data_IF_130597175114
#
_entry.id   IF_130597175114
#
_cell.length_a   1.000
_cell.length_b   1.000
_cell.length_c   1.000
_cell.angle_alpha   90.00
_cell.angle_beta   90.00
_cell.angle_gamma   90.00
#
_symmetry.space_group_name_H-M   'P 1'
#
loop_
_entity.id
_entity.type
_entity.pdbx_description
1 polymer ?
#
# COMPACT_ATOMS: atom_id res chain seq x y z
N UNK A 1 -22.04 18.75 10.53
CA UNK A 1 -21.42 17.77 11.31
C UNK A 1 -19.94 17.32 10.10
N UNK A 2 -19.23 18.37 9.65
CA UNK A 2 -18.43 18.52 8.53
C UNK A 2 -16.85 18.65 8.70
N UNK A 3 -16.71 19.44 10.20
CA UNK A 3 -15.59 19.08 10.44
C UNK A 3 -14.61 18.30 11.21
N UNK A 4 -15.20 17.46 11.71
CA UNK A 4 -14.91 16.02 12.73
C UNK A 4 -14.06 14.57 11.77
N UNK A 5 -14.48 14.93 10.41
CA UNK A 5 -14.40 13.58 9.32
C UNK A 5 -13.06 14.34 9.14
N UNK A 6 -12.80 15.40 8.82
CA UNK A 6 -11.49 16.63 7.87
C UNK A 6 -10.48 16.02 9.28
N UNK A 7 -11.01 16.39 10.67
CA UNK A 7 -9.60 16.71 11.25
C UNK A 7 -9.16 15.16 11.93
N UNK A 8 -10.26 14.28 11.25
CA UNK A 8 -9.50 12.73 11.79
C UNK A 8 -8.61 12.30 9.97
N UNK A 9 -8.80 13.10 8.88
CA UNK A 9 -8.08 12.85 7.68
C UNK A 9 -7.14 13.92 8.17
N UNK A 10 -6.93 14.82 8.54
CA UNK A 10 -5.76 15.23 8.61
C UNK A 10 -4.54 14.80 9.74
N UNK A 11 -5.09 14.18 10.83
CA UNK A 11 -4.43 13.67 11.90
C UNK A 11 -3.52 12.26 11.34
N UNK A 12 -4.36 11.75 10.57
CA UNK A 12 -3.27 10.64 9.84
C UNK A 12 -2.40 10.94 8.79
N UNK A 13 -2.03 12.62 8.84
CA UNK A 13 -1.06 12.91 7.78
C UNK A 13 0.43 13.40 8.20
N UNK A 14 0.32 13.28 9.67
CA UNK A 14 1.91 13.30 10.32
C UNK A 14 2.46 12.38 11.53
N UNK A 15 2.11 10.95 10.69
CA UNK A 15 3.08 10.47 11.06
C UNK A 15 3.83 9.69 10.62
N UNK A 16 5.47 9.89 11.49
CA UNK A 16 6.78 9.23 10.87
C UNK A 16 6.26 8.10 10.56
N UNK A 17 7.02 7.50 10.07
CA UNK A 17 7.33 6.44 9.23
C UNK A 17 8.05 5.12 9.54
N UNK A 18 6.92 4.76 10.78
CA UNK A 18 7.70 3.43 11.69
C UNK A 18 7.33 2.53 10.84
N UNK A 19 7.96 1.36 11.08
CA UNK A 19 7.85 -0.23 10.64
C UNK A 19 6.66 -0.43 10.25
N UNK A 20 6.71 -0.50 8.90
CA UNK A 20 5.00 -0.49 8.87
C UNK A 20 4.13 -2.04 9.07
N UNK A 21 4.83 -3.29 9.85
CA UNK A 21 4.27 -3.76 10.85
C UNK A 21 3.90 -3.76 12.23
N UNK A 22 4.52 -2.75 12.68
CA UNK A 22 4.46 -1.95 14.36
C UNK A 22 3.47 -1.79 14.67
N UNK A 23 2.30 -1.05 13.27
CA UNK A 23 0.99 -0.54 13.14
C UNK A 23 0.03 -1.14 12.70
N UNK A 24 -0.47 -2.44 12.72
CA UNK A 24 -1.11 -3.10 12.18
C UNK A 24 -2.62 -1.79 12.91
N UNK A 25 -3.58 -1.68 11.74
CA UNK A 25 -4.94 -1.35 13.04
C UNK A 25 -4.72 0.40 13.37
N UNK A 26 -3.58 0.50 13.36
CA UNK A 26 -3.59 1.94 13.96
C UNK A 26 -4.30 2.88 13.92
N UNK A 27 -4.99 3.11 12.50
CA UNK A 27 -6.02 4.15 12.08
C UNK A 27 -7.09 4.00 11.54
N UNK A 28 -7.79 2.66 12.16
CA UNK A 28 -8.53 1.91 11.07
C UNK A 28 -8.54 1.39 9.95
N UNK A 29 -7.45 1.31 9.88
CA UNK A 29 -6.84 0.58 8.47
C UNK A 29 -6.12 -0.57 8.46
N UNK A 30 -7.09 -1.80 7.85
CA UNK A 30 -6.80 -3.28 8.19
C UNK A 30 -6.28 -3.96 7.08
N UNK A 31 -4.92 -4.73 6.46
CA UNK A 31 -5.13 -5.92 6.00
C UNK A 31 -6.07 -7.18 6.35
N UNK A 32 -6.47 -7.67 5.17
CA UNK A 32 -7.57 -8.91 5.14
C UNK A 32 -6.76 -9.88 5.05
N UNK A 33 -7.12 -11.03 5.58
CA UNK A 33 -6.76 -12.57 5.30
C UNK A 33 -7.80 -13.63 5.36
N UNK A 34 -7.41 -14.22 4.20
CA UNK A 34 -8.28 -15.76 4.10
C UNK A 34 -7.63 -16.49 4.97
N UNK A 35 -8.49 -17.47 5.90
CA UNK A 35 -8.07 -18.59 6.35
C UNK A 35 -9.01 -19.53 6.06
N UNK A 36 -9.23 -20.39 5.45
CA UNK A 36 -10.49 -20.99 4.83
C UNK A 36 -11.36 -20.41 4.01
N UNK A 37 -12.48 -20.84 4.59
CA UNK A 37 -13.77 -20.12 4.28
C UNK A 37 -14.05 -18.65 4.80
N UNK A 38 -13.20 -18.48 6.00
CA UNK A 38 -13.16 -17.34 6.80
C UNK A 38 -11.70 -15.59 6.58
N UNK A 39 -12.64 -14.55 6.56
CA UNK A 39 -12.24 -14.05 6.24
C UNK A 39 -12.04 -12.77 7.94
N UNK A 40 -10.18 -12.38 7.84
CA UNK A 40 -10.32 -12.43 9.61
C UNK A 40 -9.13 -10.74 9.07
N UNK A 41 -9.53 -10.20 10.20
CA UNK A 41 -8.69 -8.85 10.82
C UNK A 41 -7.64 -9.15 11.58
N UNK A 42 -6.16 -9.13 11.44
CA UNK A 42 -5.83 -8.92 13.16
C UNK A 42 -5.40 -7.61 13.41
N UNK A 43 -5.03 -7.43 14.84
CA UNK A 43 -4.60 -6.06 15.40
C UNK A 43 -3.77 -6.65 16.63
N UNK A 44 -3.29 -5.37 17.32
CA UNK A 44 -2.21 -5.53 18.57
C UNK A 44 -3.51 -5.49 19.18
N UNK A 45 -3.29 -6.11 20.58
CA UNK A 45 -3.72 -5.81 21.98
C UNK A 45 -3.47 -4.67 22.47
N UNK A 46 -4.03 -3.59 22.20
CA UNK A 46 -4.11 -2.29 22.34
C UNK A 46 -4.33 -2.28 24.64
N UNK A 47 -3.65 -2.08 25.08
CA UNK A 47 -3.93 -1.93 26.67
C UNK A 47 -5.37 -0.61 26.93
N UNK A 48 -5.32 0.20 26.24
CA UNK A 48 -6.52 1.28 26.22
C UNK A 48 -7.87 1.09 26.04
N UNK A 49 -8.44 2.09 26.89
CA UNK A 49 -10.12 1.77 26.43
C UNK A 49 -10.79 1.93 25.20
N UNK A 50 -10.01 2.54 24.33
CA UNK A 50 -10.24 2.34 22.70
C UNK A 50 -9.91 1.35 21.71
N UNK A 51 -9.75 0.47 22.68
CA UNK A 51 -9.31 -1.32 21.86
C UNK A 51 -10.41 -1.87 21.82
N UNK A 52 -11.82 -0.97 21.05
CA UNK A 52 -12.97 -1.57 20.43
C UNK A 52 -12.93 -1.96 18.97
N UNK A 53 -11.99 -1.52 18.22
CA UNK A 53 -12.59 -1.38 16.83
C UNK A 53 -12.59 -2.81 16.17
N UNK A 54 -11.99 -3.71 16.89
CA UNK A 54 -12.31 -5.04 16.34
C UNK A 54 -13.34 -6.13 17.61
N UNK A 55 -13.93 -5.38 18.22
CA UNK A 55 -15.70 -6.20 19.07
C UNK A 55 -16.34 -6.51 18.21
N UNK A 56 -17.00 -7.81 18.42
CA UNK A 56 -18.13 -7.98 18.17
C UNK A 56 -19.36 -7.29 17.68
N UNK A 57 -19.99 -7.22 16.32
CA UNK A 57 -20.95 -5.92 16.07
C UNK A 57 -20.10 -4.98 15.21
N UNK A 58 -18.64 -4.88 15.38
CA UNK A 58 -18.19 -3.90 14.76
C UNK A 58 -18.22 -3.52 13.11
N UNK A 59 -18.44 -2.54 12.46
CA UNK A 59 -18.62 -2.61 11.16
C UNK A 59 -17.38 -2.34 9.95
N UNK A 60 -17.00 -2.69 9.21
CA UNK A 60 -16.10 -2.55 8.44
C UNK A 60 -16.03 -2.37 7.01
N UNK A 61 -16.19 -1.37 6.09
CA UNK A 61 -15.73 -1.63 4.54
C UNK A 61 -14.27 -2.38 4.33
N UNK A 62 -14.61 -3.62 3.51
CA UNK A 62 -13.64 -4.29 2.99
C UNK A 62 -13.81 -4.41 1.38
N UNK A 63 -12.79 -3.44 1.00
CA UNK A 63 -12.29 -3.57 -0.25
C UNK A 63 -11.64 -4.16 -0.72
N UNK A 64 -11.85 -5.35 -2.15
CA UNK A 64 -11.52 -6.45 -2.61
C UNK A 64 -11.31 -6.49 -3.97
N UNK A 65 -10.90 -7.59 -4.98
CA UNK A 65 -10.48 -7.47 -6.31
C UNK A 65 -11.53 -7.46 -7.16
N UNK A 66 -12.64 -7.17 -6.70
CA UNK A 66 -13.61 -7.35 -7.43
C UNK A 66 -14.86 -6.16 -7.17
N UNK A 67 -14.65 -5.75 -6.24
CA UNK A 67 -15.44 -4.43 -5.17
C UNK A 67 -15.31 -4.55 -3.70
N UNK A 68 -16.15 -3.68 -3.21
CA UNK A 68 -16.33 -3.32 -2.05
C UNK A 68 -17.83 -3.06 -1.26
N UNK A 69 -17.87 -4.14 0.10
CA UNK A 69 -18.98 -4.19 0.64
C UNK A 69 -18.93 -4.07 2.36
N UNK A 70 -19.75 -4.17 3.27
CA UNK A 70 -19.89 -4.06 4.84
C UNK A 70 -19.82 -5.38 5.62
N UNK A 71 -18.84 -5.71 6.20
CA UNK A 71 -18.78 -6.87 7.33
C UNK A 71 -18.97 -6.52 8.35
N UNK A 72 -19.34 -7.39 8.84
CA UNK A 72 -19.45 -7.29 10.64
C UNK A 72 -18.90 -8.33 11.30
N UNK A 73 -17.65 -7.64 12.16
CA UNK A 73 -16.85 -8.67 13.41
C UNK A 73 -18.06 -9.68 13.73
N UNK A 74 -18.33 -10.97 13.69
CA UNK A 74 -18.84 -11.85 13.89
C UNK A 74 -18.36 -12.60 15.52
N UNK A 75 -16.89 -12.81 15.71
CA UNK A 75 -16.07 -12.96 16.58
C UNK A 75 -14.93 -12.85 16.70
N UNK A 76 -14.00 -12.56 17.94
CA UNK A 76 -12.95 -12.30 18.19
C UNK A 76 -12.18 -13.22 18.77
N UNK A 77 -10.88 -13.64 18.43
CA UNK A 77 -10.09 -14.39 19.29
C UNK A 77 -8.56 -13.92 19.71
N UNK A 78 -8.21 -14.26 20.88
CA UNK A 78 -6.41 -14.17 20.66
C UNK A 78 -5.57 -15.22 19.90
N UNK A 79 -4.38 -14.75 19.23
CA UNK A 79 -4.03 -15.65 18.20
C UNK A 79 -2.67 -15.10 18.59
N UNK A 80 -1.66 -15.71 18.03
CA UNK A 80 -0.27 -15.32 18.04
C UNK A 80 0.12 -14.43 16.55
N UNK A 81 0.76 -13.48 16.17
CA UNK A 81 0.64 -12.96 14.67
C UNK A 81 2.28 -13.30 14.35
N UNK A 82 2.18 -14.18 13.24
CA UNK A 82 3.72 -14.21 12.36
C UNK A 82 4.43 -13.17 12.48
N UNK A 83 4.98 -12.76 13.80
CA UNK A 83 5.90 -11.86 13.80
C UNK A 83 6.56 -12.26 15.28
N UNK A 84 7.52 -11.96 16.15
CA UNK A 84 8.82 -12.24 17.00
C UNK A 84 8.64 -10.68 17.38
N UNK A 85 8.23 -10.26 18.62
CA UNK A 85 9.21 -9.08 19.55
C UNK A 85 10.13 -9.68 20.23
N UNK A 86 11.62 -9.07 20.02
CA UNK A 86 12.49 -9.84 21.37
C UNK A 86 12.43 -11.13 21.34
N UNK A 87 12.52 -12.14 20.56
CA UNK A 87 12.20 -13.62 20.46
C UNK A 87 11.05 -13.84 20.75
N UNK A 88 9.96 -13.08 21.03
CA UNK A 88 8.79 -13.64 21.69
C UNK A 88 7.90 -13.34 20.91
N UNK A 89 6.91 -14.70 20.76
CA UNK A 89 5.86 -14.53 19.79
C UNK A 89 4.90 -13.11 20.16
N UNK A 90 4.63 -12.16 19.07
CA UNK A 90 3.04 -11.10 19.15
C UNK A 90 2.01 -11.40 19.22
N UNK A 91 1.22 -11.58 20.60
CA UNK A 91 0.31 -11.97 20.61
C UNK A 91 -0.45 -11.06 20.23
N UNK A 92 -2.05 -11.24 18.92
CA UNK A 92 -2.43 -10.37 18.09
C UNK A 92 -4.02 -10.83 18.34
N UNK A 93 -4.93 -9.95 18.39
CA UNK A 93 -6.35 -10.33 18.32
C UNK A 93 -6.86 -10.56 17.04
N UNK A 94 -7.17 -11.56 16.48
CA UNK A 94 -8.27 -12.36 15.37
C UNK A 94 -9.70 -11.69 15.43
N UNK A 95 -9.84 -11.03 14.26
CA UNK A 95 -11.23 -10.24 14.42
C UNK A 95 -12.25 -11.75 12.90
N UNK A 96 -13.05 -12.23 13.26
CA UNK A 96 -13.92 -12.84 11.73
C UNK A 96 -14.77 -12.19 11.54
N UNK A 97 -14.43 -11.71 10.33
CA UNK A 97 -15.26 -11.19 9.65
C UNK A 97 -16.65 -11.84 8.93
N UNK A 98 -18.22 -11.28 8.92
CA UNK A 98 -19.70 -11.67 8.43
C UNK A 98 -19.64 -10.61 7.12
N UNK A 99 -20.13 -11.14 5.85
CA UNK A 99 -20.59 -10.55 4.89
C UNK A 99 -20.43 -10.90 3.93
N UNK A 100 -21.06 -9.98 2.99
CA UNK A 100 -21.44 -10.75 1.38
C UNK A 100 -19.76 -10.71 0.98
N UNK A 101 -18.99 -11.76 0.08
CA UNK A 101 -17.91 -12.35 -0.27
C UNK A 101 -18.15 -12.17 -1.99
N UNK A 102 -19.03 -12.44 -2.55
CA UNK A 102 -19.13 -12.45 -3.59
C UNK A 102 -19.15 -11.17 -4.94
N UNK A 103 -19.42 -10.03 -3.76
CA UNK A 103 -19.35 -8.92 -4.48
C UNK A 103 -17.54 -8.18 -4.26
N UNK A 104 -17.27 -9.03 -3.38
CA UNK A 104 -15.89 -8.27 -3.25
C UNK A 104 -14.41 -9.06 -3.67
N UNK A 105 -14.96 -10.35 -3.81
CA UNK A 105 -13.74 -10.89 -4.38
C UNK A 105 -12.57 -11.44 -3.85
N UNK A 106 -11.64 -11.23 -3.69
CA UNK A 106 -10.85 -11.64 -2.65
C UNK A 106 -10.05 -10.38 -2.19
N UNK A 107 -10.64 -10.14 -0.95
CA UNK A 107 -10.34 -9.44 0.42
C UNK A 107 -8.82 -8.58 0.46
N UNK A 108 -8.65 -7.50 0.15
CA UNK A 108 -7.44 -6.58 0.14
C UNK A 108 -7.50 -5.80 1.86
N UNK A 109 -8.45 -5.03 1.53
CA UNK A 109 -8.37 -4.05 3.02
C UNK A 109 -9.76 -4.08 3.70
N UNK A 110 -9.59 -3.82 5.15
CA UNK A 110 -10.40 -3.08 5.81
C UNK A 110 -10.40 -2.09 6.00
N UNK A 111 -11.96 -1.03 6.04
CA UNK A 111 -12.02 0.00 6.63
C UNK A 111 -13.06 0.48 7.87
N UNK A 112 -12.61 0.91 9.11
CA UNK A 112 -13.18 0.91 9.98
C UNK A 112 -14.29 1.73 9.70
N UNK A 113 -15.66 1.53 9.72
CA UNK A 113 -16.64 2.70 9.88
C UNK A 113 -17.54 2.62 11.21
N UNK A 114 -18.14 3.71 10.95
CA UNK A 114 -19.59 4.07 11.76
C UNK A 114 -20.05 2.56 11.72
N UNK A 115 -21.00 2.80 12.99
CA UNK A 115 -22.26 2.26 12.99
C UNK A 115 -23.33 2.53 11.56
N UNK A 116 -23.86 3.62 11.42
CA UNK A 116 -24.61 4.63 10.68
C UNK A 116 -23.79 4.37 9.20
N UNK A 117 -22.77 3.85 8.72
CA UNK A 117 -22.16 4.17 7.44
C UNK A 117 -22.74 3.34 6.50
N UNK A 118 -23.18 4.08 5.43
CA UNK A 118 -23.92 2.91 4.09
C UNK A 118 -22.71 3.41 3.29
N UNK A 119 -22.49 1.92 2.63
CA UNK A 119 -22.05 2.49 1.26
C UNK A 119 -22.83 3.11 -0.25
N UNK A 120 -22.78 4.25 -0.03
CA UNK A 120 -23.00 5.51 -0.98
C UNK A 120 -22.79 4.90 -2.46
N UNK A 121 -23.82 3.61 -3.03
CA UNK A 121 -23.89 3.56 -4.48
C UNK A 121 -23.68 4.46 -5.52
N UNK A 122 -23.90 5.47 -5.31
CA UNK A 122 -24.55 6.37 -6.29
C UNK A 122 -22.99 7.33 -6.77
N UNK A 123 -21.62 7.34 -6.31
CA UNK A 123 -20.83 8.19 -6.71
C UNK A 123 -19.49 7.27 -6.28
N UNK A 124 -19.79 6.44 -5.45
CA UNK A 124 -18.15 5.56 -5.34
C UNK A 124 -17.70 4.89 -6.79
N UNK A 125 -16.60 5.08 -6.91
CA UNK A 125 -16.00 4.34 -8.19
C UNK A 125 -14.64 3.30 -7.83
N UNK A 126 -14.92 2.07 -8.93
CA UNK A 126 -14.13 1.00 -8.28
C UNK A 126 -13.80 0.58 -9.57
N UNK A 127 -12.48 1.01 -9.95
CA UNK A 127 -11.74 -0.01 -11.14
C UNK A 127 -10.44 -0.73 -11.05
N UNK A 128 -10.17 -1.71 -11.47
CA UNK A 128 -9.20 -2.99 -11.71
C UNK A 128 -8.36 -2.15 -12.36
N UNK A 129 -7.08 -1.79 -12.21
CA UNK A 129 -6.16 -1.44 -13.52
C UNK A 129 -5.47 -2.15 -14.17
N UNK A 130 -5.29 -2.03 -15.31
CA UNK A 130 -4.44 -2.93 -16.63
C UNK A 130 -2.96 -1.95 -16.56
N UNK A 131 -2.23 -2.91 -16.38
CA UNK A 131 -0.44 -2.38 -16.79
C UNK A 131 -0.79 -1.53 -18.53
N UNK A 132 -0.38 -0.74 -18.41
CA UNK A 132 0.04 0.44 -19.18
C UNK A 132 1.77 0.99 -19.28
N UNK A 133 2.25 -0.05 -18.90
CA UNK A 133 3.49 0.45 -19.16
C UNK A 133 4.32 0.00 -20.75
N UNK A 134 4.27 0.72 -21.38
CA UNK A 134 4.90 0.57 -22.58
C UNK A 134 6.27 1.39 -23.19
N UNK A 135 6.15 1.46 -24.79
CA UNK A 135 7.77 2.08 -24.83
C UNK A 135 7.50 3.78 -25.43
N UNK A 136 6.00 4.30 -26.02
CA UNK A 136 5.51 5.66 -25.55
C UNK A 136 6.09 6.23 -24.18
N UNK A 137 5.24 5.47 -23.16
CA UNK A 137 5.70 5.73 -22.05
C UNK A 137 7.03 6.04 -21.25
N UNK A 138 7.88 4.90 -21.68
CA UNK A 138 9.22 5.13 -21.58
C UNK A 138 9.91 6.02 -22.22
N UNK A 139 9.67 6.41 -23.40
CA UNK A 139 10.08 8.05 -24.41
C UNK A 139 9.68 9.28 -23.70
N UNK A 140 8.38 9.23 -22.92
CA UNK A 140 7.44 10.44 -22.19
C UNK A 140 8.23 10.69 -21.38
N UNK A 141 8.65 9.69 -20.04
CA UNK A 141 8.81 9.96 -18.84
C UNK A 141 10.47 9.33 -18.72
N UNK A 142 10.87 8.70 -18.99
CA UNK A 142 12.60 8.13 -18.50
C UNK A 142 13.37 8.79 -18.67
N UNK A 143 13.85 9.93 -19.05
CA UNK A 143 14.97 11.20 -18.62
C UNK A 143 14.33 11.81 -17.73
N UNK A 144 13.30 12.14 -17.28
CA UNK A 144 12.70 12.48 -16.36
C UNK A 144 12.84 11.56 -15.08
N UNK A 145 12.11 10.36 -14.83
CA UNK A 145 12.51 9.67 -13.93
C UNK A 145 14.05 9.28 -13.34
N UNK A 146 14.90 9.10 -14.98
CA UNK A 146 16.15 8.80 -14.65
C UNK A 146 17.01 9.89 -13.74
N UNK A 147 16.38 11.23 -13.84
CA UNK A 147 17.10 12.43 -13.36
C UNK A 147 16.77 12.88 -11.86
N UNK A 148 15.24 11.97 -11.59
CA UNK A 148 14.82 12.02 -10.60
C UNK A 148 15.79 10.91 -9.49
N UNK A 149 16.01 9.80 -10.03
CA UNK A 149 16.73 8.97 -9.46
C UNK A 149 18.40 9.62 -8.79
N UNK A 150 18.22 10.24 -10.17
CA UNK A 150 20.12 10.68 -10.14
C UNK A 150 20.21 11.85 -8.74
N UNK A 151 19.25 12.34 -8.81
CA UNK A 151 18.94 13.77 -7.59
C UNK A 151 18.56 12.87 -6.66
N UNK A 152 17.62 11.98 -6.52
CA UNK A 152 17.21 11.18 -5.04
C UNK A 152 18.72 10.70 -4.65
N UNK A 153 19.70 10.06 -5.54
CA UNK A 153 20.83 9.74 -5.30
C UNK A 153 21.78 10.45 -4.51
N UNK A 154 22.16 11.58 -5.30
CA UNK A 154 22.97 12.76 -4.54
C UNK A 154 22.32 13.43 -3.20
N UNK A 155 20.48 13.38 -2.99
CA UNK A 155 20.25 13.98 -2.02
C UNK A 155 20.32 12.87 -1.11
N UNK A 156 20.79 11.87 -1.24
CA UNK A 156 20.84 10.33 -0.19
C UNK A 156 19.52 9.95 0.59
N UNK A 157 18.49 10.51 -0.45
CA UNK A 157 16.96 9.88 -0.20
C UNK A 157 16.91 8.33 -0.70
N UNK A 158 17.90 7.69 -2.04
CA UNK A 158 17.95 6.76 -2.32
C UNK A 158 19.09 5.84 -1.44
N UNK A 159 18.67 4.94 -0.93
CA UNK A 159 19.39 4.11 0.64
C UNK A 159 20.16 2.80 -0.40
N UNK A 160 21.40 3.35 -0.43
CA UNK A 160 22.48 2.43 -0.93
C UNK A 160 22.23 1.10 0.22
N UNK A 161 22.62 -0.33 0.01
CA UNK A 161 22.43 -1.34 0.45
C UNK A 161 23.88 -0.98 1.36
N UNK A 162 24.21 -2.02 2.56
CA UNK A 162 25.04 -1.66 3.19
C UNK A 162 26.52 -2.04 2.82
N UNK A 163 26.43 -2.95 2.10
CA UNK A 163 27.37 -3.76 1.32
C UNK A 163 27.74 -3.15 -0.16
N UNK A 164 26.97 -2.19 -0.31
CA UNK A 164 27.29 -1.77 -1.85
C UNK A 164 28.42 -1.33 -1.99
N UNK A 165 29.79 -1.79 -2.40
CA UNK A 165 31.09 -0.70 -2.85
C UNK A 165 31.13 0.00 -4.05
N UNK A 166 29.89 0.07 -4.90
CA UNK A 166 30.06 0.85 -6.07
C UNK A 166 29.32 1.65 -5.57
N UNK A 167 28.72 2.21 -4.76
CA UNK A 167 27.99 3.55 -4.14
C UNK A 167 28.99 4.73 -3.79
N UNK A 168 30.06 4.43 -3.48
CA UNK A 168 30.90 5.73 -3.12
C UNK A 168 31.24 5.98 -4.68
N UNK A 169 31.54 5.31 -5.35
CA UNK A 169 31.79 5.94 -6.57
C UNK A 169 30.66 6.65 -7.55
N UNK A 170 29.61 5.98 -7.66
CA UNK A 170 28.72 6.95 -8.10
C UNK A 170 28.22 8.20 -7.18
N UNK A 171 28.54 8.12 -6.07
CA UNK A 171 28.20 9.34 -5.37
C UNK A 171 29.39 10.66 -5.76
N UNK A 172 31.22 10.21 -6.07
CA UNK A 172 31.73 10.86 -6.46
C UNK A 172 31.51 11.34 -8.10
N UNK A 173 30.66 10.56 -9.00
CA UNK A 173 30.42 10.99 -10.28
C UNK A 173 29.04 10.57 -10.58
N UNK A 174 27.92 11.34 -10.06
CA UNK A 174 26.98 10.88 -10.62
C UNK A 174 26.32 11.00 -11.74
N UNK A 175 26.23 9.94 -13.11
CA UNK A 175 25.61 10.11 -14.52
C UNK A 175 24.18 9.23 -14.60
N UNK A 176 23.72 9.88 -15.70
CA UNK A 176 22.66 9.46 -16.05
C UNK A 176 22.59 7.80 -16.33
N UNK A 177 23.73 7.56 -17.17
CA UNK A 177 24.20 6.37 -17.82
C UNK A 177 24.34 5.16 -16.46
N UNK A 178 24.66 5.30 -15.57
CA UNK A 178 24.75 5.03 -13.84
C UNK A 178 23.79 4.66 -13.64
N UNK A 179 22.52 5.17 -13.75
CA UNK A 179 21.13 4.90 -13.34
C UNK A 179 20.59 3.43 -14.31
N UNK A 180 20.35 2.44 -14.18
CA UNK A 180 19.44 1.37 -14.68
C UNK A 180 18.02 1.56 -13.99
N UNK A 181 17.05 1.66 -15.35
CA UNK A 181 15.54 2.47 -14.60
C UNK A 181 14.43 1.58 -15.32
N UNK A 182 13.74 1.19 -14.90
CA UNK A 182 12.49 0.38 -15.53
C UNK A 182 11.16 0.43 -14.92
N UNK A 183 10.18 0.61 -15.89
CA UNK A 183 9.26 1.02 -15.60
C UNK A 183 7.81 -0.07 -15.37
N UNK A 184 7.57 -0.91 -14.40
CA UNK A 184 7.31 -2.46 -13.93
C UNK A 184 5.60 -2.28 -14.05
N UNK A 185 5.13 -0.84 -13.54
CA UNK A 185 3.42 -0.83 -13.93
C UNK A 185 3.15 0.32 -13.92
N UNK A 186 2.31 0.59 -14.68
CA UNK A 186 1.87 1.91 -15.20
C UNK A 186 0.18 1.59 -15.50
N UNK A 187 -0.39 3.04 -14.90
CA UNK A 187 -2.09 3.35 -15.09
C UNK A 187 -2.41 4.65 -14.58
N UNK A 188 -3.60 4.96 -15.70
CA UNK A 188 -3.88 6.10 -15.65
C UNK A 188 -5.16 6.73 -14.27
N UNK A 189 -5.07 6.31 -13.27
CA UNK A 189 -6.01 6.94 -12.56
C UNK A 189 -7.00 8.34 -12.21
N UNK A 190 -7.96 8.41 -12.39
CA UNK A 190 -8.38 9.92 -12.28
C UNK A 190 -7.84 10.18 -10.82
N UNK A 191 -7.49 11.48 -11.17
CA UNK A 191 -6.80 12.04 -10.01
C UNK A 191 -7.22 13.52 -10.11
N UNK A 192 -8.23 14.29 -8.74
CA UNK A 192 -8.89 15.92 -8.65
C UNK A 192 -7.05 16.42 -9.12
N UNK A 193 -6.91 17.88 -10.21
CA UNK A 193 -6.55 18.97 -10.34
C UNK A 193 -5.17 18.08 -11.01
N UNK A 194 -5.46 17.37 -10.95
CA UNK A 194 -3.97 16.37 -12.50
C UNK A 194 -5.11 16.55 -13.45
N UNK A 195 -4.19 16.56 -14.94
CA UNK A 195 -4.67 16.31 -15.95
C UNK A 195 -4.68 15.41 -16.84
N UNK A 196 -3.82 14.89 -16.65
CA UNK A 196 -2.85 13.43 -17.76
C UNK A 196 -2.11 12.94 -16.42
N UNK A 197 -2.96 12.12 -15.37
CA UNK A 197 -2.30 11.19 -13.99
C UNK A 197 -1.82 10.15 -14.00
N UNK A 198 -0.45 9.68 -14.03
CA UNK A 198 -0.39 8.61 -14.45
C UNK A 198 0.64 7.80 -12.97
N UNK A 199 0.06 7.33 -12.56
CA UNK A 199 0.57 6.27 -11.41
C UNK A 199 1.28 5.32 -12.18
N UNK A 200 2.99 5.02 -11.29
CA UNK A 200 4.00 4.33 -12.18
C UNK A 200 4.07 3.54 -10.96
N UNK A 201 4.86 1.99 -10.91
CA UNK A 201 6.00 1.65 -10.11
C UNK A 201 7.04 1.14 -10.96
N UNK A 202 7.99 2.45 -10.64
CA UNK A 202 9.81 2.41 -11.24
C UNK A 202 10.43 1.54 -9.94
N UNK A 203 11.62 0.50 -10.79
CA UNK A 203 12.64 -0.29 -10.43
C UNK A 203 13.70 0.67 -10.64
N UNK A 204 14.32 1.29 -10.15
CA UNK A 204 16.12 1.63 -10.18
C UNK A 204 16.95 1.54 -9.69
N UNK A 205 18.12 0.83 -10.21
CA UNK A 205 19.04 0.27 -9.99
C UNK A 205 20.29 0.90 -9.90
N UNK A 206 21.09 1.58 -9.05
CA UNK A 206 22.50 2.00 -8.82
C UNK A 206 23.34 1.37 -8.40
N UNK A 207 24.27 0.70 -9.06
CA UNK A 207 25.27 0.10 -8.83
C UNK A 207 24.87 -1.44 -8.35
N UNK A 208 24.93 -2.19 -7.06
CA UNK A 208 24.45 -3.50 -6.55
C UNK A 208 22.90 -2.97 -5.35
N UNK A 209 22.58 -1.36 -5.49
CA UNK A 209 21.21 -1.37 -4.57
C UNK A 209 20.16 -0.99 -5.82
N UNK A 210 19.41 -1.36 -5.11
CA UNK A 210 17.88 -1.52 -5.87
C UNK A 210 16.45 -0.71 -4.98
N UNK A 211 16.09 -0.09 -5.78
CA UNK A 211 15.07 1.03 -5.45
C UNK A 211 13.55 0.53 -6.29
N UNK A 212 12.31 0.25 -5.57
CA UNK A 212 11.70 0.51 -5.96
C UNK A 212 10.11 1.65 -5.66
N UNK A 213 9.52 2.32 -6.42
CA UNK A 213 9.14 3.66 -6.11
C UNK A 213 7.43 3.15 -6.82
N UNK A 214 6.49 3.93 -6.08
CA UNK A 214 5.62 4.08 -6.55
C UNK A 214 5.34 6.19 -6.81
N UNK A 215 5.49 6.20 -8.28
CA UNK A 215 5.50 7.76 -8.48
C UNK A 215 4.12 8.43 -8.91
N UNK A 216 3.95 9.63 -9.07
CA UNK A 216 2.54 9.80 -9.72
C UNK A 216 3.70 10.90 -10.51
N UNK A 217 2.63 11.03 -12.10
CA UNK A 217 3.55 11.62 -12.82
C UNK A 217 2.02 12.30 -13.37
N UNK A 218 2.02 13.62 -13.99
CA UNK A 218 0.84 14.31 -14.45
C UNK A 218 1.80 14.88 -15.88
N UNK A 219 1.50 14.41 -17.04
CA UNK A 219 2.26 14.23 -18.38
C UNK A 219 3.99 13.90 -18.32
N UNK A 220 4.57 14.64 -18.47
CA UNK A 220 6.35 14.27 -18.55
C UNK A 220 6.75 15.11 -17.30
N UNK A 221 5.58 15.25 -16.34
CA UNK A 221 6.13 16.10 -15.10
C UNK A 221 5.72 15.16 -14.27
N UNK A 222 6.93 14.27 -12.90
CA UNK A 222 6.56 13.91 -12.01
C UNK A 222 5.72 14.63 -10.89
N UNK A 223 5.07 14.06 -9.91
CA UNK A 223 4.24 14.54 -8.90
C UNK A 223 4.73 14.34 -7.45
N UNK A 224 5.39 15.26 -6.78
CA UNK A 224 6.19 14.50 -5.47
C UNK A 224 7.14 14.06 -5.65
N UNK A 225 7.71 13.45 -4.35
CA UNK A 225 8.34 12.33 -4.17
C UNK A 225 8.44 10.77 -4.55
N UNK A 226 9.50 9.82 -4.83
CA UNK A 226 9.08 8.66 -4.62
C UNK A 226 8.45 8.26 -3.34
N UNK A 227 7.58 7.50 -3.24
CA UNK A 227 7.29 6.63 -1.83
C UNK A 227 7.71 4.96 -2.04
N UNK A 228 8.37 4.58 -1.19
CA UNK A 228 9.25 3.44 -1.69
C UNK A 228 8.33 1.81 -1.16
N UNK A 229 8.90 1.18 -2.14
CA UNK A 229 8.05 -0.05 -2.19
C UNK A 229 9.14 -1.02 -1.79
N UNK A 230 9.09 -1.42 -0.58
CA UNK A 230 10.72 -1.82 -0.26
C UNK A 230 11.31 -2.99 -1.40
N UNK A 231 12.42 -3.44 -0.94
CA UNK A 231 12.92 -4.43 -2.01
C UNK A 231 12.65 -5.76 -1.67
N UNK A 232 12.90 -6.07 -0.32
CA UNK A 232 12.90 -7.71 -0.08
C UNK A 232 12.21 -8.82 -0.32
N UNK A 233 10.80 -8.09 -1.19
CA UNK A 233 9.94 -9.42 -1.37
C UNK A 233 9.13 -9.58 -2.45
N UNK A 234 9.57 -8.31 -3.56
CA UNK A 234 8.83 -7.89 -5.33
C UNK A 234 9.62 -8.30 -6.01
N UNK A 235 10.24 -9.39 -5.88
CA UNK A 235 11.15 -9.89 -7.13
C UNK A 235 10.07 -10.58 -8.02
N UNK A 236 8.60 -10.23 -7.92
CA UNK A 236 7.21 -10.72 -8.98
C UNK A 236 6.16 -9.30 -8.63
N UNK A 237 7.05 -8.31 -9.63
CA UNK A 237 6.21 -7.24 -9.88
C UNK A 237 4.43 -7.50 -10.95
N UNK A 238 5.27 -8.69 -11.91
CA UNK A 238 4.14 -9.41 -12.42
C UNK A 238 3.11 -10.06 -11.89
N UNK A 239 3.06 -10.54 -10.65
CA UNK A 239 2.04 -10.92 -9.88
C UNK A 239 0.96 -10.05 -8.95
N UNK A 240 1.71 -8.50 -8.60
CA UNK A 240 0.92 -7.42 -8.57
C UNK A 240 -0.13 -7.32 -9.09
N UNK A 241 -1.25 -7.20 -8.28
CA UNK A 241 -2.56 -6.92 -9.53
C UNK A 241 -2.96 -5.00 -8.51
N UNK A 242 -3.45 -4.15 -8.99
CA UNK A 242 -3.60 -2.78 -8.74
C UNK A 242 -5.53 -2.63 -8.91
N UNK A 243 -5.38 -2.35 -7.85
CA UNK A 243 -7.00 -1.73 -7.68
C UNK A 243 -7.15 -0.62 -7.27
N UNK A 244 -8.25 0.57 -8.40
CA UNK A 244 -8.31 1.99 -7.64
C UNK A 244 -10.02 1.81 -7.13
N UNK A 245 -9.73 2.47 -5.49
CA UNK A 245 -10.88 3.14 -4.97
C UNK A 245 -11.41 4.02 -4.49
N UNK A 246 -11.82 4.96 -5.42
CA UNK A 246 -12.46 6.19 -4.44
C UNK A 246 -13.93 6.13 -4.20
N UNK A 247 -13.91 6.73 -3.20
CA UNK A 247 -15.34 6.31 -2.09
C UNK A 247 -16.02 7.15 -2.65
N UNK A 248 -15.64 8.56 -3.03
CA UNK A 248 -16.34 9.81 -3.42
C UNK A 248 -16.79 10.20 -4.87
N UNK A 249 -15.89 9.29 -5.73
CA UNK A 249 -16.12 9.73 -7.06
C UNK A 249 -15.64 10.85 -7.85
N UNK A 250 -14.87 11.65 -6.59
CA UNK A 250 -14.40 13.13 -6.64
C UNK A 250 -12.74 13.30 -7.14
N UNK A 251 -12.54 12.25 -7.55
CA UNK A 251 -10.62 12.17 -8.03
C UNK A 251 -9.99 11.78 -6.83
N UNK A 252 -10.68 11.39 -5.83
CA UNK A 252 -9.54 11.12 -4.39
C UNK A 252 -9.12 9.38 -4.38
N UNK A 253 -8.64 8.54 -5.41
CA UNK A 253 -8.72 7.67 -5.20
C UNK A 253 -7.43 6.96 -3.85
N UNK A 254 -8.13 5.73 -3.40
CA UNK A 254 -6.63 4.97 -3.12
C UNK A 254 -6.92 3.65 -4.04
N UNK A 255 -5.05 3.95 -4.33
CA UNK A 255 -4.25 3.23 -5.15
C UNK A 255 -4.38 1.77 -4.32
N UNK A 256 -4.54 0.53 -4.72
CA UNK A 256 -3.93 -0.71 -3.85
C UNK A 256 -3.22 -1.81 -4.34
N UNK A 257 -2.58 -2.01 -4.09
CA UNK A 257 -1.70 -3.62 -5.05
C UNK A 257 -1.36 -4.58 -4.01
N UNK A 258 -1.97 -5.68 -4.42
CA UNK A 258 -2.18 -6.84 -4.20
C UNK A 258 -1.77 -8.39 -4.67
N UNK A 259 -1.34 -9.39 -4.26
CA UNK A 259 -1.04 -10.51 -4.59
C UNK A 259 -1.86 -11.57 -4.73
N UNK A 260 -2.81 -12.57 -5.34
CA UNK A 260 -4.10 -13.30 -5.53
C UNK A 260 -3.59 -14.10 -4.82
N UNK A 261 -2.31 -14.94 -5.04
CA UNK A 261 -1.77 -16.14 -4.13
C UNK A 261 -0.73 -15.53 -2.88
N UNK A 262 -0.23 -16.88 -2.48
CA UNK A 262 0.43 -16.34 -1.40
C UNK A 262 2.13 -16.80 -1.81
N UNK A 263 2.61 -15.66 -2.35
CA UNK A 263 3.88 -16.13 -2.94
C UNK A 263 5.29 -16.53 -1.63
N UNK A 264 6.11 -17.07 -1.78
CA UNK A 264 6.87 -17.84 -0.79
C UNK A 264 6.85 -16.82 0.17
N UNK A 265 6.58 -15.72 0.38
CA UNK A 265 6.36 -15.03 1.60
C UNK A 265 5.00 -14.38 1.98
N UNK A 266 3.70 -14.76 1.48
CA UNK A 266 2.85 -14.89 1.77
C UNK A 266 1.96 -13.43 1.19
N UNK A 267 0.30 -12.91 1.43
CA UNK A 267 -0.20 -12.11 0.81
C UNK A 267 0.50 -10.75 0.73
N UNK A 268 0.78 -10.57 -0.22
CA UNK A 268 1.49 -9.10 -0.24
C UNK A 268 0.14 -7.87 -0.35
N UNK A 269 0.71 -6.50 0.50
CA UNK A 269 -0.72 -5.24 0.04
C UNK A 269 -0.16 -4.42 0.40
N UNK A 270 0.06 -3.09 -0.53
CA UNK A 270 0.14 -1.74 -0.58
C UNK A 270 -0.77 -1.25 -0.97
N UNK A 271 -1.25 0.32 -0.02
CA UNK A 271 -2.50 0.92 0.09
C UNK A 271 -1.69 2.65 -0.41
N UNK A 272 -1.93 3.15 -1.39
CA UNK A 272 -1.34 4.52 -2.02
C UNK A 272 -2.13 5.43 -1.75
N UNK A 273 -2.22 6.74 -0.76
CA UNK A 273 -3.42 7.82 -1.19
C UNK A 273 -3.01 8.31 -2.42
N UNK A 274 -3.48 9.02 -3.83
CA UNK A 274 -3.34 9.56 -4.73
C UNK A 274 -3.99 10.88 -4.25
N UNK A 275 -3.55 11.70 -4.70
CA UNK A 275 -3.22 13.41 -4.27
C UNK A 275 -2.63 14.48 -5.38
N UNK A 276 -2.87 15.55 -5.99
CA UNK A 276 -2.38 16.14 -7.04
C UNK A 276 -0.85 16.71 -6.25
N UNK A 277 -0.71 16.62 -4.86
CA UNK A 277 0.52 16.61 -4.46
C UNK A 277 1.45 16.04 -4.53
N UNK A 278 1.14 14.43 -5.05
CA UNK A 278 1.66 13.81 -4.64
C UNK A 278 0.75 12.01 -4.27
N UNK A 279 1.48 11.32 -4.15
CA UNK A 279 1.16 9.23 -3.61
C UNK A 279 1.78 9.68 -2.16
N UNK A 280 0.98 8.88 -1.29
CA UNK A 280 1.33 8.78 0.05
C UNK A 280 1.27 7.15 0.43
N UNK A 281 1.87 6.57 0.66
CA UNK A 281 1.89 5.12 1.77
C UNK A 281 1.12 5.04 2.51
N UNK A 282 -0.17 4.38 3.22
CA UNK A 282 -0.65 4.59 3.99
C UNK A 282 -1.45 2.71 4.90
N UNK A 283 -1.20 1.90 3.90
CA UNK A 283 -0.72 0.56 4.02
C UNK A 283 0.12 -0.07 3.65
N UNK A 284 1.36 -1.04 4.09
CA UNK A 284 2.30 -1.97 3.91
C UNK A 284 2.37 -2.95 4.80
N UNK A 285 1.47 -4.49 4.09
CA UNK A 285 1.92 -5.85 4.48
C UNK A 285 2.12 -6.05 3.82
N UNK A 286 3.08 -6.83 4.05
CA UNK A 286 4.19 -8.44 3.75
C UNK A 286 4.54 -8.67 4.86
N UNK A 287 3.86 -10.08 4.67
CA UNK A 287 3.75 -11.00 6.17
C UNK A 287 5.67 -11.29 5.95
N UNK A 288 6.54 -12.02 7.08
CA UNK A 288 7.58 -12.71 7.02
C UNK A 288 7.23 -14.09 7.11
N UNK A 289 7.93 -15.08 6.18
CA UNK A 289 7.02 -16.52 6.11
C UNK A 289 7.74 -17.21 7.46
N UNK A 290 9.22 -16.63 7.96
CA UNK A 290 10.11 -17.13 8.49
C UNK A 290 8.94 -16.98 10.16
N UNK A 291 8.10 -16.55 10.25
CA UNK A 291 7.60 -16.29 11.60
C UNK A 291 5.86 -17.37 10.93
N UNK A 292 5.55 -17.95 10.04
CA UNK A 292 4.76 -18.41 9.42
C UNK A 292 4.85 -20.23 9.94
N UNK A 293 6.41 -20.47 9.42
CA UNK A 293 6.49 -22.02 9.86
C UNK A 293 7.16 -22.23 11.70
N UNK A 294 6.74 -21.76 12.06
CA UNK A 294 6.62 -21.49 13.48
C UNK A 294 5.18 -21.85 14.32
N UNK A 295 4.41 -22.13 13.90
CA UNK A 295 3.24 -22.48 13.93
C UNK A 295 2.62 -24.04 13.54
#
# INVERSE_FOLDING_TARGET
>A
MTRLALVLLALCALAPSSVAQDSYGAHGLFPVYKSGIQWVIFDKPRKSRNAKDLMPGSRFLIIGSEGADIFVVGRTSATYGGVCRNKKPLKLRAALLKGPRSKVGDPVMAIKVPANFQLKSSNARYVALENKADEPLYQLLGSTLTAAVLEEGKAGAYQFRPDDDGAAAFLADPKPGSVAMKIDFAAHPVVSGLKTPTALITDAQISASHRRCLRLADGDRLIGRCVEMPHALMSESAQLRFISYDPGGNGRPFLLAYTRGEPLWGHERWGFVLRSTGARLFLRDAMDPRCRDSF
#
